data_IF_308477839617
#
_entry.id   IF_308477839617
#
_cell.length_a   1.000
_cell.length_b   1.000
_cell.length_c   1.000
_cell.angle_alpha   90.00
_cell.angle_beta   90.00
_cell.angle_gamma   90.00
#
_symmetry.space_group_name_H-M   'P 1'
#
loop_
_entity.id
_entity.type
_entity.pdbx_description
1 polymer ?
#
# COMPACT_ATOMS: atom_id res chain seq x y z
N UNK A 1 -17.56 -59.17 -43.47
CA UNK A 1 -18.12 -59.89 -42.82
C UNK A 1 -19.01 -58.39 -41.77
N UNK A 2 -19.69 -58.40 -42.05
CA UNK A 2 -20.64 -57.60 -41.10
C UNK A 2 -20.78 -58.03 -39.41
N UNK A 3 -20.64 -57.33 -38.48
CA UNK A 3 -21.36 -58.07 -37.37
C UNK A 3 -22.26 -56.25 -36.97
N UNK A 4 -23.03 -56.23 -37.15
CA UNK A 4 -24.09 -55.17 -36.42
C UNK A 4 -24.14 -55.45 -34.70
N UNK A 5 -24.50 -54.56 -33.52
CA UNK A 5 -25.30 -54.88 -32.81
C UNK A 5 -25.70 -53.61 -31.61
N UNK A 6 -26.37 -52.71 -31.79
CA UNK A 6 -26.92 -52.00 -31.04
C UNK A 6 -27.19 -52.58 -29.39
N UNK A 7 -27.28 -51.67 -28.23
CA UNK A 7 -28.20 -51.88 -27.13
C UNK A 7 -28.06 -50.34 -26.48
N UNK A 8 -29.18 -49.66 -26.45
CA UNK A 8 -30.00 -48.66 -25.49
C UNK A 8 -29.67 -48.80 -24.53
N UNK A 9 -29.22 -47.58 -23.54
CA UNK A 9 -30.41 -48.27 -21.89
C UNK A 9 -30.62 -46.54 -21.42
N UNK A 10 -31.45 -46.01 -22.15
CA UNK A 10 -32.25 -45.25 -21.04
C UNK A 10 -31.66 -44.42 -20.16
N UNK A 11 -32.08 -42.85 -20.39
CA UNK A 11 -32.36 -41.80 -19.46
C UNK A 11 -33.00 -42.21 -18.11
N UNK A 12 -32.92 -41.74 -17.19
CA UNK A 12 -33.44 -41.42 -16.02
C UNK A 12 -33.48 -39.89 -15.33
N UNK A 13 -34.63 -39.68 -15.69
CA UNK A 13 -35.25 -38.20 -15.17
C UNK A 13 -35.34 -38.62 -13.46
N UNK A 14 -35.12 -37.73 -12.42
CA UNK A 14 -35.61 -37.53 -11.43
C UNK A 14 -35.55 -36.46 -10.49
N UNK A 15 -37.06 -35.96 -9.81
CA UNK A 15 -37.88 -34.52 -10.28
C UNK A 15 -37.22 -33.98 -9.06
N UNK A 16 -38.12 -32.65 -9.61
CA UNK A 16 -37.49 -31.28 -8.89
C UNK A 16 -38.29 -31.56 -7.74
N UNK A 17 -38.46 -31.34 -6.35
CA UNK A 17 -39.01 -30.72 -5.10
C UNK A 17 -38.88 -29.29 -4.88
N UNK A 18 -40.57 -28.97 -4.64
CA UNK A 18 -40.99 -27.29 -4.92
C UNK A 18 -41.37 -27.24 -3.02
N UNK A 19 -40.42 -26.60 -2.34
CA UNK A 19 -41.07 -26.11 -1.18
C UNK A 19 -40.67 -24.82 -0.93
N UNK A 20 -41.25 -23.73 -0.76
CA UNK A 20 -41.57 -22.38 -0.42
C UNK A 20 -41.51 -22.38 1.03
N UNK A 21 -41.03 -21.91 1.79
CA UNK A 21 -41.43 -21.38 2.86
C UNK A 21 -40.81 -19.76 3.37
N UNK A 22 -41.87 -19.04 2.46
CA UNK A 22 -42.18 -17.67 3.86
C UNK A 22 -42.28 -17.47 5.06
N UNK A 23 -41.24 -16.63 5.27
CA UNK A 23 -41.78 -16.17 6.77
C UNK A 23 -41.38 -14.63 6.55
N UNK A 24 -42.42 -13.85 6.75
CA UNK A 24 -42.70 -12.47 6.68
C UNK A 24 -42.05 -12.30 8.09
N UNK A 25 -41.61 -11.11 8.67
CA UNK A 25 -41.86 -9.59 8.95
C UNK A 25 -41.39 -10.01 10.82
N UNK A 26 -40.12 -8.89 10.97
CA UNK A 26 -41.24 -7.42 11.78
C UNK A 26 -39.56 -6.31 11.84
N UNK A 27 -39.95 -5.52 11.63
CA UNK A 27 -39.63 -4.15 12.38
C UNK A 27 -40.28 -4.14 13.45
N UNK A 28 -39.47 -2.97 14.42
CA UNK A 28 -40.31 -1.85 14.75
C UNK A 28 -39.41 -0.59 14.74
N UNK A 29 -40.69 0.51 14.04
CA UNK A 29 -40.42 2.00 14.23
C UNK A 29 -39.70 2.68 15.53
N UNK A 30 -39.79 3.51 15.63
CA UNK A 30 -40.23 4.63 16.35
C UNK A 30 -38.85 4.80 17.62
N UNK A 31 -38.59 5.89 18.13
CA UNK A 31 -38.30 7.69 17.63
C UNK A 31 -37.63 8.61 18.32
N UNK A 32 -37.68 9.27 16.92
CA UNK A 32 -37.36 11.00 17.48
C UNK A 32 -37.03 11.47 18.83
N UNK A 33 -36.17 12.31 19.21
CA UNK A 33 -35.75 13.56 20.04
C UNK A 33 -34.81 14.11 19.86
N UNK A 34 -35.16 15.19 19.30
CA UNK A 34 -34.42 16.10 19.13
C UNK A 34 -34.25 17.02 20.40
N UNK A 35 -33.03 17.51 21.22
CA UNK A 35 -32.86 18.49 21.38
C UNK A 35 -31.28 19.32 21.71
N UNK A 36 -31.49 20.36 21.09
CA UNK A 36 -30.83 21.77 21.15
C UNK A 36 -30.28 22.00 22.24
N UNK A 37 -29.33 22.89 21.91
CA UNK A 37 -28.25 23.87 22.39
C UNK A 37 -27.77 24.37 23.60
N UNK A 38 -26.62 24.22 23.79
CA UNK A 38 -26.59 25.88 23.99
C UNK A 38 -24.76 26.06 24.44
N UNK A 39 -24.23 27.34 24.17
CA UNK A 39 -22.95 27.71 23.96
C UNK A 39 -23.07 28.40 25.55
N UNK A 40 -21.72 28.59 26.26
CA UNK A 40 -21.35 29.37 27.47
C UNK A 40 -20.12 29.87 27.41
N UNK A 41 -19.63 30.58 26.63
CA UNK A 41 -18.59 31.83 26.90
C UNK A 41 -18.16 32.06 28.53
N UNK A 42 -17.29 31.81 29.45
CA UNK A 42 -16.54 33.00 30.14
C UNK A 42 -15.37 32.93 30.49
N UNK A 43 -15.17 34.13 29.78
CA UNK A 43 -13.52 34.59 30.82
C UNK A 43 -14.04 34.89 31.89
N UNK A 44 -12.54 34.88 32.60
CA UNK A 44 -11.66 35.09 33.77
C UNK A 44 -10.57 35.67 34.07
N UNK A 45 -9.79 36.86 33.09
CA UNK A 45 -8.72 36.88 33.61
C UNK A 45 -9.10 37.65 35.39
N UNK A 46 -8.13 37.46 36.31
CA UNK A 46 -7.52 38.38 37.22
C UNK A 46 -6.21 38.05 37.96
N UNK A 47 -5.18 38.91 37.72
CA UNK A 47 -4.20 39.17 38.34
C UNK A 47 -3.52 39.25 40.19
N UNK A 48 -2.53 39.21 39.93
CA UNK A 48 -1.44 39.14 40.96
C UNK A 48 -1.85 39.89 42.39
N UNK A 49 -1.09 39.63 43.16
CA UNK A 49 0.66 40.14 43.75
C UNK A 49 1.43 39.52 44.50
N UNK A 50 2.76 40.28 44.63
CA UNK A 50 3.77 39.63 44.76
C UNK A 50 3.96 40.06 46.28
N UNK A 51 4.39 38.83 47.30
CA UNK A 51 4.99 39.13 48.32
C UNK A 51 6.45 38.77 48.19
N UNK A 52 7.50 39.52 48.76
CA UNK A 52 8.71 39.56 48.51
C UNK A 52 9.42 39.14 49.61
N UNK A 53 10.36 37.81 50.29
CA UNK A 53 11.14 37.77 51.50
C UNK A 53 12.34 37.50 50.89
N UNK A 54 13.30 38.22 50.89
CA UNK A 54 14.94 38.43 51.59
C UNK A 54 15.22 37.10 52.47
N UNK A 55 16.48 36.52 51.57
CA UNK A 55 18.03 36.43 52.68
C UNK A 55 18.03 35.15 52.77
N UNK A 56 19.15 33.88 51.93
CA UNK A 56 20.12 33.77 52.50
C UNK A 56 21.17 33.25 51.73
N UNK A 57 22.40 33.87 51.04
CA UNK A 57 23.49 32.71 50.38
C UNK A 57 24.08 31.68 50.96
N UNK A 58 23.80 30.53 50.29
CA UNK A 58 25.17 29.21 50.37
C UNK A 58 25.58 28.48 49.36
N UNK A 59 26.88 29.34 48.66
CA UNK A 59 27.12 28.74 47.67
C UNK A 59 27.70 27.16 47.65
N UNK A 60 27.41 26.54 46.86
CA UNK A 60 27.52 25.21 46.74
C UNK A 60 27.68 25.23 44.95
N UNK A 61 29.20 25.59 44.38
CA UNK A 61 29.46 25.09 43.23
C UNK A 61 29.40 23.37 42.84
N UNK A 62 28.43 22.84 41.85
CA UNK A 62 28.75 21.92 41.06
C UNK A 62 28.66 22.38 39.62
N UNK A 63 29.63 22.59 38.75
CA UNK A 63 29.92 22.10 37.45
C UNK A 63 29.27 20.72 36.94
N UNK A 64 28.09 20.71 36.52
CA UNK A 64 27.24 19.87 36.12
C UNK A 64 28.05 20.13 34.54
N UNK A 65 28.95 19.44 33.82
CA UNK A 65 28.98 20.21 32.16
C UNK A 65 28.11 18.79 31.83
N UNK A 66 26.86 19.35 31.44
CA UNK A 66 25.82 18.93 30.88
C UNK A 66 26.11 19.11 29.06
N UNK A 67 27.05 17.88 28.90
CA UNK A 67 27.66 17.52 27.32
C UNK A 67 26.28 17.15 26.75
N UNK A 68 25.77 18.39 26.03
CA UNK A 68 24.75 18.12 25.01
C UNK A 68 25.15 17.44 24.09
N UNK A 69 25.18 15.76 23.51
CA UNK A 69 25.21 15.74 22.73
C UNK A 69 25.02 16.08 21.52
N UNK A 70 25.08 17.19 20.76
CA UNK A 70 24.19 17.45 19.81
C UNK A 70 24.17 16.37 18.54
N UNK A 71 22.92 15.46 18.75
CA UNK A 71 22.68 14.12 17.89
C UNK A 71 22.69 15.28 16.21
N UNK A 72 23.49 15.06 15.75
CA UNK A 72 23.57 15.83 13.92
C UNK A 72 22.77 14.51 13.31
N UNK A 73 20.74 15.02 13.53
CA UNK A 73 20.18 14.11 12.51
C UNK A 73 20.58 13.75 10.95
N UNK A 74 21.25 12.61 11.13
CA UNK A 74 21.49 12.55 9.41
C UNK A 74 20.44 13.07 8.54
N UNK A 75 20.92 13.40 7.24
CA UNK A 75 19.49 13.78 6.47
C UNK A 75 18.61 12.22 6.17
N UNK A 76 17.37 12.03 6.80
CA UNK A 76 16.88 11.02 6.29
C UNK A 76 16.80 10.47 4.64
N UNK A 77 17.47 9.71 4.45
CA UNK A 77 17.44 9.13 3.04
C UNK A 77 16.22 8.91 2.12
N UNK A 78 15.13 8.28 3.39
CA UNK A 78 13.83 7.68 2.77
C UNK A 78 12.75 8.83 2.72
N UNK A 79 12.14 8.76 1.63
CA UNK A 79 10.73 9.29 1.85
C UNK A 79 9.66 8.54 2.27
N UNK A 80 8.17 9.40 2.67
CA UNK A 80 6.93 8.37 2.50
C UNK A 80 6.59 9.56 2.39
N UNK A 81 5.51 9.02 0.81
CA UNK A 81 4.44 9.86 0.73
C UNK A 81 3.14 9.43 0.22
N UNK A 82 1.73 9.91 0.34
CA UNK A 82 1.24 9.24 0.18
C UNK A 82 0.76 8.48 -1.41
N UNK A 83 -0.15 7.58 -1.35
CA UNK A 83 -0.31 6.85 -3.20
C UNK A 83 -1.01 7.49 -3.48
N UNK A 84 -0.78 8.03 -4.83
CA UNK A 84 -1.69 8.85 -5.86
C UNK A 84 -1.81 7.79 -6.85
N UNK A 85 -3.37 7.34 -6.92
CA UNK A 85 -4.27 6.66 -7.99
C UNK A 85 -4.15 7.51 -9.23
N UNK A 86 -3.90 6.99 -10.23
CA UNK A 86 -4.00 8.16 -11.95
C UNK A 86 -5.18 8.15 -11.73
N UNK A 87 -6.18 9.18 -12.20
CA UNK A 87 -6.93 9.64 -12.99
C UNK A 87 -7.23 9.61 -14.22
N UNK A 88 -7.59 8.58 -14.91
CA UNK A 88 -8.22 8.38 -15.93
C UNK A 88 -9.75 8.46 -16.43
N UNK A 89 -9.72 9.26 -17.36
CA UNK A 89 -11.14 9.26 -18.38
C UNK A 89 -11.91 8.15 -19.17
N UNK A 90 -12.56 7.31 -18.29
CA UNK A 90 -13.90 6.78 -18.85
C UNK A 90 -13.95 6.74 -20.08
N UNK A 91 -13.34 5.85 -21.38
CA UNK A 91 -14.00 6.28 -22.71
C UNK A 91 -14.27 4.76 -23.00
N UNK A 92 -15.58 4.45 -22.63
CA UNK A 92 -16.37 3.09 -22.66
C UNK A 92 -15.86 2.64 -24.60
N UNK A 93 -15.79 1.36 -24.23
CA UNK A 93 -15.59 0.83 -25.69
C UNK A 93 -15.97 -1.00 -25.22
N UNK A 94 -16.60 -1.31 -26.38
CA UNK A 94 -16.95 -2.93 -26.72
C UNK A 94 -15.66 -3.55 -26.78
N UNK A 95 -15.72 -5.10 -25.94
CA UNK A 95 -14.69 -5.91 -26.17
C UNK A 95 -14.56 -6.05 -27.79
N UNK A 96 -15.29 -5.81 -28.58
CA UNK A 96 -14.83 -6.53 -30.03
C UNK A 96 -14.10 -5.26 -30.24
N UNK A 97 -14.31 -3.60 -29.99
CA UNK A 97 -13.48 -2.65 -30.70
C UNK A 97 -12.38 -2.38 -29.96
N UNK A 98 -12.37 -3.13 -28.73
CA UNK A 98 -10.85 -2.83 -27.87
C UNK A 98 -10.11 -3.72 -28.18
N UNK A 99 -10.15 -5.00 -28.99
CA UNK A 99 -9.46 -5.53 -29.55
C UNK A 99 -9.16 -5.39 -31.57
N UNK A 100 -9.35 -4.23 -31.85
CA UNK A 100 -8.98 -3.86 -33.02
C UNK A 100 -7.58 -3.25 -33.05
N UNK A 101 -6.99 -2.99 -34.34
CA UNK A 101 -5.45 -2.82 -34.26
C UNK A 101 -5.73 -0.71 -33.65
N UNK A 102 -6.59 -0.67 -34.46
CA UNK A 102 -6.94 1.11 -34.69
C UNK A 102 -6.94 1.31 -33.25
N UNK A 103 -7.19 0.81 -32.18
CA UNK A 103 -7.82 1.39 -30.99
C UNK A 103 -6.50 1.16 -29.91
N UNK A 104 -5.10 0.13 -30.85
CA UNK A 104 -4.20 -0.03 -29.60
C UNK A 104 -3.41 1.55 -29.48
N UNK A 105 -3.23 2.25 -30.10
CA UNK A 105 -3.22 3.96 -29.67
C UNK A 105 -3.26 4.34 -28.14
N UNK A 106 -5.13 3.79 -28.67
CA UNK A 106 -5.77 4.58 -27.23
C UNK A 106 -5.53 4.33 -25.82
N UNK A 107 -4.97 2.58 -26.31
CA UNK A 107 -4.94 1.52 -25.20
C UNK A 107 -3.30 1.82 -24.59
N UNK A 108 -2.45 2.06 -25.30
CA UNK A 108 -1.20 2.55 -25.00
C UNK A 108 -1.14 3.42 -24.41
N UNK A 109 -2.21 4.64 -24.58
CA UNK A 109 -1.98 5.89 -24.18
C UNK A 109 -2.22 5.85 -22.88
N UNK A 110 -3.69 5.27 -22.46
CA UNK A 110 -3.93 4.90 -21.17
C UNK A 110 -3.23 4.22 -19.81
N UNK A 111 -2.48 3.10 -20.72
CA UNK A 111 -1.71 2.14 -20.12
C UNK A 111 -0.37 3.06 -19.99
N UNK A 112 0.09 3.94 -20.54
CA UNK A 112 1.03 4.99 -20.66
C UNK A 112 0.80 6.16 -18.93
N UNK A 113 -0.12 6.45 -19.17
CA UNK A 113 -0.76 8.14 -18.17
C UNK A 113 -0.73 7.31 -17.07
N UNK A 114 -1.25 5.36 -16.55
CA UNK A 114 -1.48 4.86 -15.44
C UNK A 114 0.63 4.90 -14.51
N UNK A 115 1.09 4.44 -15.65
CA UNK A 115 2.79 3.99 -15.32
C UNK A 115 3.32 5.61 -14.64
N UNK A 116 2.67 6.46 -15.42
CA UNK A 116 3.58 7.61 -15.13
C UNK A 116 3.16 8.34 -14.03
N UNK A 117 2.01 8.07 -13.60
CA UNK A 117 1.48 8.50 -11.59
C UNK A 117 1.71 7.35 -10.82
N UNK A 118 1.65 5.76 -11.31
CA UNK A 118 1.31 4.91 -10.32
C UNK A 118 2.63 4.34 -10.30
N UNK A 119 3.75 4.24 -11.34
CA UNK A 119 4.96 3.72 -11.21
C UNK A 119 5.68 3.82 -9.78
N UNK A 120 6.34 2.54 -9.40
CA UNK A 120 6.44 0.89 -9.99
C UNK A 120 4.93 0.64 -9.70
N UNK A 121 3.94 0.06 -10.77
CA UNK A 121 2.96 -0.46 -10.64
C UNK A 121 2.94 -2.39 -11.23
N UNK A 122 2.13 -3.55 -10.23
CA UNK A 122 2.24 -4.20 -10.91
C UNK A 122 1.23 -4.39 -12.53
N UNK A 123 1.80 -5.40 -13.44
CA UNK A 123 0.99 -5.74 -14.90
C UNK A 123 -0.18 -5.92 -14.95
N UNK A 124 -0.41 -6.70 -13.28
CA UNK A 124 -2.12 -6.82 -13.13
C UNK A 124 -2.73 -5.50 -13.02
N UNK A 125 -2.56 -5.15 -12.06
CA UNK A 125 -3.61 -3.84 -11.51
C UNK A 125 -3.10 -2.40 -12.87
N UNK A 126 -1.83 -2.57 -13.48
CA UNK A 126 -1.85 -2.05 -14.59
C UNK A 126 -2.61 -2.59 -15.74
N UNK A 127 -3.09 -3.30 -16.03
CA UNK A 127 -4.06 -3.82 -16.82
C UNK A 127 -5.48 -3.56 -16.44
N UNK A 128 -5.83 -4.01 -15.07
CA UNK A 128 -6.97 -4.15 -14.39
C UNK A 128 -7.27 -2.58 -14.59
N UNK A 129 -6.54 -1.45 -14.43
CA UNK A 129 -6.95 -0.37 -14.68
C UNK A 129 -7.34 0.37 -15.84
N UNK A 130 -6.00 0.16 -16.76
CA UNK A 130 -6.51 0.21 -18.19
C UNK A 130 -7.85 -0.24 -18.73
N UNK A 131 -8.58 -1.63 -18.07
CA UNK A 131 -9.72 -2.00 -19.07
C UNK A 131 -10.84 -1.70 -18.29
N UNK A 132 -10.97 -0.94 -16.64
CA UNK A 132 -11.52 -0.03 -16.07
C UNK A 132 -11.33 1.32 -17.03
N UNK A 133 -10.60 1.63 -17.26
CA UNK A 133 -10.41 2.99 -18.50
C UNK A 133 -11.29 3.01 -19.90
N UNK A 134 -11.97 1.79 -20.36
CA UNK A 134 -12.57 2.11 -20.99
C UNK A 134 -13.85 0.85 -20.59
N UNK A 135 -14.40 1.26 -19.03
CA UNK A 135 -15.84 0.21 -19.33
C UNK A 135 -15.97 -1.24 -18.99
N UNK A 136 -14.31 -1.79 -19.01
CA UNK A 136 -14.55 -3.21 -19.45
C UNK A 136 -14.22 -3.92 -18.02
N UNK A 137 -14.88 -4.45 -17.43
CA UNK A 137 -15.19 -4.93 -16.30
C UNK A 137 -14.91 -6.43 -16.01
N UNK A 138 -14.74 -7.12 -17.15
CA UNK A 138 -14.56 -8.47 -17.12
C UNK A 138 -13.46 -8.75 -18.29
N UNK A 139 -12.56 -9.31 -17.85
CA UNK A 139 -11.37 -9.63 -19.21
C UNK A 139 -11.61 -10.92 -19.56
N UNK A 140 -11.14 -10.84 -21.13
CA UNK A 140 -11.36 -12.12 -21.57
C UNK A 140 -9.72 -12.38 -22.10
N UNK A 141 -9.91 -13.84 -22.51
CA UNK A 141 -8.21 -13.81 -23.70
C UNK A 141 -7.67 -13.08 -24.41
N UNK A 142 -8.84 -12.49 -25.69
CA UNK A 142 -8.85 -11.19 -26.71
C UNK A 142 -8.13 -9.82 -25.86
N UNK A 143 -8.85 -9.76 -24.96
CA UNK A 143 -8.59 -8.56 -24.16
C UNK A 143 -7.41 -8.01 -23.68
N UNK A 144 -7.36 -9.38 -22.94
CA UNK A 144 -5.76 -9.25 -22.05
C UNK A 144 -4.51 -9.71 -23.51
N UNK A 145 -5.00 -10.41 -24.35
CA UNK A 145 -3.52 -10.39 -25.48
C UNK A 145 -3.95 -9.15 -26.34
N UNK A 146 -4.43 -8.22 -26.57
CA UNK A 146 -4.75 -6.88 -26.69
C UNK A 146 -3.54 -5.73 -25.93
N UNK A 147 -3.98 -6.22 -24.64
CA UNK A 147 -3.69 -5.33 -23.74
C UNK A 147 -2.18 -5.62 -23.50
N UNK A 148 -1.58 -6.80 -23.93
CA UNK A 148 -0.27 -7.38 -24.00
C UNK A 148 0.88 -6.55 -24.95
N UNK A 149 -0.13 -6.41 -26.19
CA UNK A 149 0.59 -5.91 -26.86
C UNK A 149 0.92 -4.61 -27.16
N UNK A 150 -0.33 -3.47 -26.30
CA UNK A 150 -0.03 -2.57 -26.16
C UNK A 150 0.56 -2.43 -24.87
N UNK A 151 0.87 -3.20 -23.98
CA UNK A 151 1.97 -3.31 -22.88
C UNK A 151 3.29 -2.86 -23.50
N UNK A 152 3.50 -3.33 -24.41
CA UNK A 152 5.13 -3.78 -25.44
C UNK A 152 5.66 -2.22 -25.71
N UNK A 153 4.44 -1.82 -25.97
CA UNK A 153 5.02 -0.07 -26.31
C UNK A 153 4.86 0.92 -25.74
N UNK A 154 4.77 0.71 -23.88
CA UNK A 154 4.43 1.56 -23.42
C UNK A 154 6.13 1.95 -22.71
N UNK A 155 6.28 3.00 -22.90
CA UNK A 155 7.47 3.82 -22.55
C UNK A 155 8.23 3.54 -20.97
N UNK A 156 8.46 2.30 -20.32
CA UNK A 156 8.24 1.94 -19.02
C UNK A 156 10.21 0.71 -18.93
N UNK A 157 10.63 0.91 -17.93
CA UNK A 157 10.99 -0.37 -17.97
C UNK A 157 10.89 -1.34 -16.65
N UNK A 158 11.17 -2.32 -16.68
CA UNK A 158 10.30 -3.37 -16.14
C UNK A 158 11.30 -4.40 -15.43
N UNK A 159 10.65 -5.30 -14.73
CA UNK A 159 11.77 -5.68 -13.78
C UNK A 159 10.95 -7.52 -13.26
N UNK A 160 11.10 -7.85 -12.40
CA UNK A 160 10.75 -9.12 -11.90
C UNK A 160 10.66 -9.18 -10.41
N UNK A 161 9.80 -9.52 -9.67
CA UNK A 161 10.01 -9.83 -8.02
C UNK A 161 9.59 -10.65 -7.48
N UNK A 162 9.46 -11.79 -7.23
CA UNK A 162 8.43 -12.99 -6.52
C UNK A 162 7.89 -13.44 -7.96
N UNK A 163 8.47 -13.66 -8.81
CA UNK A 163 7.33 -13.76 -10.24
C UNK A 163 6.59 -12.60 -10.73
N UNK A 164 6.37 -11.75 -10.06
CA UNK A 164 5.52 -10.38 -10.28
C UNK A 164 5.92 -9.55 -11.54
N UNK A 165 5.81 -9.07 -12.25
CA UNK A 165 6.27 -8.10 -13.13
C UNK A 165 5.93 -6.83 -12.52
N UNK A 166 6.54 -6.18 -12.36
CA UNK A 166 6.65 -4.59 -12.56
C UNK A 166 6.73 -3.83 -12.99
N UNK A 167 6.16 -2.29 -13.39
CA UNK A 167 6.72 -1.41 -14.63
C UNK A 167 7.08 -0.22 -14.08
N UNK A 168 8.24 0.05 -14.26
CA UNK A 168 8.85 1.17 -13.20
C UNK A 168 9.01 2.35 -14.90
N UNK A 169 8.61 3.84 -14.27
CA UNK A 169 8.38 4.77 -14.91
C UNK A 169 10.24 5.09 -15.31
N UNK A 170 10.38 5.68 -16.57
CA UNK A 170 11.57 5.44 -16.97
C UNK A 170 12.52 6.56 -16.46
N UNK A 171 11.70 7.48 -15.58
CA UNK A 171 12.38 8.55 -14.99
C UNK A 171 12.87 7.96 -13.44
N UNK A 172 12.42 6.94 -13.29
CA UNK A 172 12.92 6.12 -11.76
C UNK A 172 13.91 5.31 -12.31
N UNK A 173 14.87 5.20 -11.01
CA UNK A 173 15.81 4.11 -10.76
C UNK A 173 15.46 3.10 -9.88
N UNK A 174 15.31 1.78 -10.25
CA UNK A 174 14.35 0.94 -8.92
C UNK A 174 16.04 0.57 -7.96
N UNK A 175 17.05 0.87 -8.29
CA UNK A 175 17.82 0.44 -7.38
C UNK A 175 18.52 1.71 -6.20
N UNK A 176 17.90 3.22 -6.77
CA UNK A 176 18.25 3.82 -6.10
C UNK A 176 16.64 4.42 -5.23
N UNK A 177 15.54 3.72 -5.48
CA UNK A 177 14.57 4.21 -5.41
C UNK A 177 14.23 4.01 -3.84
N UNK A 178 13.93 5.78 -3.48
CA UNK A 178 14.58 5.75 -2.02
C UNK A 178 12.54 6.19 -1.29
N UNK A 179 11.14 6.02 -2.12
CA UNK A 179 9.93 6.02 -1.37
C UNK A 179 9.70 5.04 -0.77
N UNK A 180 8.66 5.18 -0.09
CA UNK A 180 7.65 4.40 0.45
C UNK A 180 6.29 5.04 0.35
N UNK A 181 5.39 4.78 -0.87
CA UNK A 181 3.91 5.00 -0.76
C UNK A 181 3.14 4.51 0.09
N UNK A 182 2.48 5.35 1.11
CA UNK A 182 1.10 5.08 1.79
C UNK A 182 -0.62 4.79 1.53
N UNK A 183 -0.84 3.74 1.46
CA UNK A 183 -2.16 3.75 0.41
C UNK A 183 -3.06 3.05 1.75
N UNK A 184 -3.02 2.62 3.09
CA UNK A 184 -3.82 2.22 3.94
C UNK A 184 -4.72 2.76 4.10
N UNK A 185 -5.23 3.83 3.46
CA UNK A 185 -6.34 4.91 3.87
C UNK A 185 -7.28 4.95 2.68
N UNK A 186 -6.11 3.80 1.62
CA UNK A 186 -6.88 4.18 0.18
C UNK A 186 -7.81 3.56 -0.02
N UNK A 187 -9.48 3.54 -1.26
CA UNK A 187 -10.16 2.85 -0.87
C UNK A 187 -9.99 1.62 -2.15
N UNK A 188 -8.40 1.92 -3.16
CA UNK A 188 -7.94 1.39 -4.37
C UNK A 188 -6.72 1.28 -3.88
N UNK A 189 -6.59 0.78 -2.57
CA UNK A 189 -5.01 0.38 -2.20
C UNK A 189 -4.01 -0.98 -2.77
N UNK A 190 -3.12 -0.80 -2.60
CA UNK A 190 -2.38 -2.31 -2.90
C UNK A 190 -2.45 -3.20 -2.25
N UNK A 191 -2.44 -4.73 -2.66
CA UNK A 191 -2.28 -5.47 -1.78
C UNK A 191 -0.87 -5.56 -1.65
N UNK A 192 -0.31 -6.22 -0.16
CA UNK A 192 0.95 -6.31 0.06
C UNK A 192 1.77 -6.86 -1.22
N UNK A 193 1.30 -7.72 -1.71
CA UNK A 193 2.54 -8.67 -3.09
C UNK A 193 2.60 -7.34 -4.22
N UNK A 194 1.37 -6.48 -4.45
CA UNK A 194 1.55 -4.84 -5.43
C UNK A 194 2.77 -4.08 -4.63
N UNK A 195 3.55 -4.16 -3.56
CA UNK A 195 4.40 -3.19 -3.56
C UNK A 195 5.84 -4.13 -3.78
N UNK A 196 6.75 -3.07 -3.89
CA UNK A 196 7.89 -3.37 -4.72
C UNK A 196 8.44 -3.86 -3.52
N UNK A 197 9.55 -4.60 -3.45
CA UNK A 197 11.00 -4.75 -2.35
C UNK A 197 11.45 -3.33 -2.10
N UNK A 198 11.91 -2.67 -2.74
CA UNK A 198 11.96 -1.84 -2.96
C UNK A 198 11.59 -0.96 -1.85
N UNK A 199 10.52 -0.57 -2.23
CA UNK A 199 9.25 0.43 -1.29
C UNK A 199 9.29 -0.55 0.28
N UNK A 200 9.28 -1.70 0.18
CA UNK A 200 8.78 -2.44 1.79
C UNK A 200 10.30 -1.77 2.06
N UNK A 201 11.49 -2.36 1.52
CA UNK A 201 12.69 -1.95 2.13
C UNK A 201 12.62 -0.77 2.98
N UNK A 202 11.82 0.32 1.90
CA UNK A 202 12.41 1.75 2.19
C UNK A 202 10.82 2.16 3.61
N UNK A 203 9.65 1.30 3.44
CA UNK A 203 9.45 1.44 5.11
C UNK A 203 10.03 0.72 6.48
N UNK A 204 10.96 -0.06 5.96
CA UNK A 204 11.49 -0.72 7.02
C UNK A 204 12.50 0.31 7.77
N UNK A 205 13.51 0.85 6.60
CA UNK A 205 14.58 1.81 6.68
C UNK A 205 14.05 3.31 7.41
N UNK A 206 12.84 3.42 7.03
CA UNK A 206 12.17 5.01 7.79
C UNK A 206 11.94 4.55 9.39
N UNK A 207 11.38 3.14 9.74
CA UNK A 207 10.97 2.27 11.06
C UNK A 207 12.50 2.72 12.01
N UNK A 208 13.66 2.32 11.56
CA UNK A 208 15.15 2.29 11.82
C UNK A 208 15.62 3.62 12.03
N UNK A 209 15.51 4.90 11.29
CA UNK A 209 16.10 6.03 10.66
C UNK A 209 16.42 6.89 11.83
N UNK A 210 16.16 6.23 12.45
CA UNK A 210 16.76 7.01 14.39
C UNK A 210 18.06 6.64 14.82
N UNK A 211 18.59 5.56 14.20
CA UNK A 211 19.48 4.85 14.64
C UNK A 211 19.09 4.03 15.49
N UNK A 212 18.22 3.34 16.20
CA UNK A 212 17.53 2.50 16.75
C UNK A 212 17.46 1.24 16.00
N UNK A 213 17.49 0.29 16.81
CA UNK A 213 17.85 -1.10 16.07
C UNK A 213 16.89 -2.24 16.95
N UNK A 214 16.02 -2.96 15.97
CA UNK A 214 15.49 -3.70 16.79
C UNK A 214 15.52 -5.42 16.22
N UNK A 215 14.86 -6.20 17.25
CA UNK A 215 14.76 -7.97 17.01
C UNK A 215 13.65 -7.87 15.58
N UNK A 216 14.05 -9.04 15.07
CA UNK A 216 12.81 -9.04 14.07
C UNK A 216 11.40 -8.86 13.40
N UNK A 217 11.09 -9.79 14.86
CA UNK A 217 9.28 -9.42 14.98
C UNK A 217 8.87 -8.38 15.45
N UNK A 218 9.70 -7.13 16.42
CA UNK A 218 9.32 -6.30 16.59
C UNK A 218 9.61 -4.93 15.63
N UNK A 219 10.74 -5.17 14.86
CA UNK A 219 10.74 -4.28 13.50
C UNK A 219 9.59 -4.93 12.41
N UNK A 220 9.13 -6.04 12.24
CA UNK A 220 7.81 -6.21 11.56
C UNK A 220 6.56 -5.62 12.33
N UNK A 221 6.66 -5.54 12.85
CA UNK A 221 5.22 -4.94 14.28
C UNK A 221 5.16 -3.65 13.92
N UNK A 222 6.82 -3.23 13.94
CA UNK A 222 6.73 -1.65 14.23
C UNK A 222 6.43 -0.87 12.53
N UNK A 223 7.34 -1.95 11.18
CA UNK A 223 7.25 -1.41 10.09
C UNK A 223 5.55 -1.45 9.90
N UNK A 224 5.48 -2.31 10.01
CA UNK A 224 3.74 -2.51 9.56
C UNK A 224 2.59 -0.95 9.87
N UNK A 225 3.40 -0.88 11.02
CA UNK A 225 2.70 0.92 11.75
C UNK A 225 3.24 2.02 10.89
N UNK A 226 4.42 2.04 10.40
CA UNK A 226 4.85 3.11 9.72
C UNK A 226 4.81 2.93 8.28
N UNK A 227 3.91 2.11 7.52
CA UNK A 227 3.34 1.28 6.96
C UNK A 227 2.01 1.61 6.71
N UNK A 228 1.37 2.49 8.00
CA UNK A 228 -0.52 2.87 8.05
C UNK A 228 -0.97 1.70 8.71
N UNK A 229 -0.78 0.43 8.67
CA UNK A 229 -1.73 -0.21 9.16
C UNK A 229 -1.93 -0.61 10.77
N UNK A 230 -3.15 -0.31 11.09
CA UNK A 230 -3.43 -0.93 12.46
C UNK A 230 -3.56 -2.52 12.99
N UNK A 231 -3.64 -3.22 11.57
CA UNK A 231 -3.45 -4.66 11.83
C UNK A 231 -2.16 -5.32 11.38
N UNK A 232 -1.85 -6.58 11.67
CA UNK A 232 -0.87 -7.67 11.07
C UNK A 232 -1.79 -8.51 10.41
N UNK A 233 -1.85 -8.69 9.63
CA UNK A 233 -1.68 -9.73 8.78
C UNK A 233 -1.01 -10.63 8.10
N UNK A 234 -1.10 -11.72 7.61
CA UNK A 234 0.21 -12.51 7.25
C UNK A 234 0.58 -11.88 5.99
N UNK A 235 -0.08 -11.54 5.19
CA UNK A 235 0.66 -11.29 3.51
C UNK A 235 1.32 -9.77 4.27
N UNK A 236 1.18 -9.15 5.35
CA UNK A 236 1.79 -8.14 5.35
C UNK A 236 3.12 -8.31 6.30
N UNK A 237 2.98 -9.20 6.84
CA UNK A 237 4.10 -9.73 7.84
C UNK A 237 5.33 -10.44 6.54
N UNK A 238 4.71 -10.88 5.44
CA UNK A 238 5.59 -11.78 4.69
C UNK A 238 5.68 -10.77 3.46
N UNK A 239 5.35 -9.51 3.69
CA UNK A 239 5.40 -8.26 2.58
C UNK A 239 6.68 -7.77 3.35
N UNK A 240 6.71 -7.05 4.78
CA UNK A 240 7.92 -6.80 5.37
C UNK A 240 8.98 -7.52 5.40
N UNK A 241 8.76 -9.14 5.69
CA UNK A 241 9.87 -9.53 5.50
C UNK A 241 11.09 -9.62 4.30
N UNK A 242 10.05 -9.36 2.87
CA UNK A 242 10.89 -9.36 1.84
C UNK A 242 11.33 -7.90 1.74
N UNK A 243 11.11 -6.89 2.35
CA UNK A 243 11.68 -5.75 2.68
C UNK A 243 12.65 -5.81 3.55
N UNK A 244 12.92 -6.76 4.58
CA UNK A 244 14.40 -6.53 5.57
C UNK A 244 15.46 -7.55 4.32
N UNK A 245 14.64 -8.27 3.98
CA UNK A 245 15.87 -9.52 2.82
C UNK A 245 15.90 -9.16 1.85
N UNK A 246 15.55 -7.65 1.59
CA UNK A 246 15.94 -7.03 -0.02
C UNK A 246 16.65 -5.79 0.96
N UNK A 247 16.52 -5.21 1.81
CA UNK A 247 17.33 -4.08 2.43
C UNK A 247 18.72 -4.79 3.22
N UNK A 248 19.02 -6.30 3.76
CA UNK A 248 19.91 -6.78 4.51
C UNK A 248 20.84 -7.11 3.02
N UNK A 249 19.96 -7.60 1.61
CA UNK A 249 20.74 -8.30 0.38
C UNK A 249 21.68 -6.89 0.09
N UNK A 250 21.12 -5.85 -0.22
CA UNK A 250 21.82 -4.20 -0.47
C UNK A 250 22.76 -3.44 0.44
N UNK A 251 22.66 -4.24 1.69
CA UNK A 251 23.70 -3.29 2.66
C UNK A 251 23.16 -2.21 3.54
N UNK A 252 21.75 -1.79 2.95
CA UNK A 252 21.06 -0.75 3.28
C UNK A 252 20.51 -1.17 4.62
N UNK A 253 20.20 -2.10 5.20
CA UNK A 253 20.31 -2.89 6.19
C UNK A 253 21.23 -4.03 7.16
N UNK A 254 20.99 -3.61 8.06
CA UNK A 254 22.67 -4.71 8.96
C UNK A 254 22.36 -5.33 10.29
N UNK A 255 22.43 -6.10 10.17
CA UNK A 255 22.28 -7.38 11.03
C UNK A 255 23.34 -6.45 12.48
N UNK A 256 22.87 -6.53 13.27
CA UNK A 256 24.00 -6.95 14.64
C UNK A 256 24.02 -7.84 15.48
N UNK A 257 25.49 -8.04 16.18
CA UNK A 257 25.29 -9.01 17.47
C UNK A 257 24.86 -9.59 18.07
N UNK A 258 23.81 -8.75 18.39
CA UNK A 258 22.73 -9.01 19.33
C UNK A 258 21.12 -9.31 18.65
N UNK A 259 21.84 -9.84 17.28
CA UNK A 259 20.39 -10.16 16.37
C UNK A 259 19.43 -9.08 15.65
N UNK A 260 19.46 -7.90 16.20
CA UNK A 260 18.36 -7.14 16.18
C UNK A 260 19.36 -6.48 14.88
N UNK A 261 18.52 -5.61 13.94
CA UNK A 261 18.22 -5.34 12.86
C UNK A 261 18.04 -3.41 12.63
N UNK A 262 19.10 -3.14 12.34
CA UNK A 262 18.75 -1.36 12.10
C UNK A 262 19.54 -0.98 10.43
N UNK A 263 19.99 0.29 10.31
CA UNK A 263 20.62 1.06 9.42
C UNK A 263 22.60 0.61 9.73
N UNK A 264 23.02 0.88 8.80
CA UNK A 264 24.53 0.69 8.91
C UNK A 264 24.88 1.95 9.34
N UNK A 265 25.60 2.05 10.90
CA UNK A 265 26.37 3.39 11.11
C UNK A 265 27.26 4.19 10.20
N UNK A 266 27.04 5.54 9.69
CA UNK A 266 28.00 5.46 8.69
C UNK A 266 29.18 5.91 9.85
N UNK A 267 30.31 5.50 9.82
CA UNK A 267 31.49 5.88 10.40
C UNK A 267 31.99 6.48 9.83
N UNK A 268 31.96 7.82 9.51
CA UNK A 268 33.19 8.95 9.19
C UNK A 268 34.11 8.71 9.67
#
# INVERSE_FOLDING_TARGET
>A
SEVDLSSDTKLQKKPVDDSAEEAEVSAPDNLSETVETKASILDRSLVNPVENIEGKKVAVKQEEKSSSVIIEKLPIKYRLEDYTGAIIDVTPMSTSDYVLKENMAAITSKLQKIVDVEAPITQDRLVKKCLRAFDISRSSAATLEATEKALKKVNAKTNKQNGIKFYWSNSQNADAYDLYRNDSDNPDRRSPDEITQQELKNAVCLTVSNGESLDKDALIKETIRTMGYARSGKALVDAVERGIKYGLKTGELVKNENKTIGVPMNNE
#
